data_IF_612820164127
#
_entry.id   IF_612820164127
#
_cell.length_a   1.000
_cell.length_b   1.000
_cell.length_c   1.000
_cell.angle_alpha   90.00
_cell.angle_beta   90.00
_cell.angle_gamma   90.00
#
_symmetry.space_group_name_H-M   'P 1'
#
loop_
_entity.id
_entity.type
_entity.pdbx_description
1 polymer ?
#
# COMPACT_ATOMS: atom_id res chain seq x y z
N UNK A 1 10.75 -0.63 15.80
CA UNK A 1 10.25 -1.98 16.64
C UNK A 1 9.55 -3.02 15.66
N UNK A 2 9.83 -4.14 15.46
CA UNK A 2 8.52 -5.30 14.64
C UNK A 2 7.97 -5.59 15.94
N UNK A 3 6.71 -6.04 15.86
CA UNK A 3 6.49 -6.87 17.30
C UNK A 3 5.58 -7.99 16.08
N UNK A 4 5.61 -9.68 16.56
CA UNK A 4 5.13 -10.49 15.89
C UNK A 4 4.30 -11.13 16.75
N UNK A 5 3.30 -11.95 16.72
CA UNK A 5 2.21 -12.71 17.57
C UNK A 5 2.56 -11.98 19.16
N UNK A 6 2.83 -10.68 19.51
CA UNK A 6 2.80 -9.84 20.81
C UNK A 6 4.27 -10.24 21.12
N UNK A 7 5.21 -10.88 20.38
CA UNK A 7 6.61 -10.31 21.07
C UNK A 7 7.22 -9.75 20.37
N UNK A 8 8.72 -9.17 20.62
CA UNK A 8 9.42 -7.82 19.24
C UNK A 8 9.82 -9.31 18.88
N UNK A 9 10.06 -8.65 17.58
CA UNK A 9 10.72 -10.07 16.44
C UNK A 9 11.83 -9.93 16.72
N UNK A 10 12.90 -10.70 16.15
CA UNK A 10 14.28 -10.63 16.36
C UNK A 10 14.70 -11.46 14.99
N UNK A 11 15.60 -11.49 14.19
CA UNK A 11 16.11 -12.21 13.43
C UNK A 11 17.80 -12.87 14.00
N UNK A 12 18.44 -14.11 13.61
CA UNK A 12 19.39 -14.74 13.66
C UNK A 12 20.44 -14.07 13.19
N UNK A 13 20.43 -12.98 12.22
CA UNK A 13 21.66 -12.57 11.56
C UNK A 13 22.29 -11.56 12.18
N UNK A 14 23.14 -10.88 11.86
CA UNK A 14 24.42 -10.16 12.50
C UNK A 14 23.30 -8.95 13.34
N UNK A 15 24.38 -7.81 13.93
CA UNK A 15 23.94 -6.81 15.02
C UNK A 15 23.16 -5.72 13.98
N UNK A 16 22.80 -6.01 12.64
CA UNK A 16 22.42 -4.80 11.89
C UNK A 16 21.65 -5.58 10.67
N UNK A 17 20.29 -6.52 10.68
CA UNK A 17 20.35 -7.26 9.67
C UNK A 17 19.73 -6.09 8.25
N UNK A 18 20.03 -6.91 7.29
CA UNK A 18 19.53 -6.02 5.79
C UNK A 18 17.99 -6.36 5.55
N UNK A 19 17.33 -5.43 4.91
CA UNK A 19 16.12 -5.21 5.11
C UNK A 19 15.76 -6.72 3.87
N UNK A 20 16.29 -7.34 3.04
CA UNK A 20 16.40 -8.47 2.87
C UNK A 20 15.93 -9.68 3.91
N UNK A 21 17.32 -9.55 4.86
CA UNK A 21 17.20 -10.43 5.85
C UNK A 21 16.06 -10.19 6.91
N UNK A 22 15.58 -9.35 7.11
CA UNK A 22 14.32 -9.26 7.80
C UNK A 22 13.25 -10.01 6.80
N UNK A 23 13.10 -9.81 6.28
CA UNK A 23 12.03 -9.96 5.05
C UNK A 23 11.56 -11.24 4.97
N UNK A 24 13.07 -12.23 4.65
CA UNK A 24 12.77 -13.43 4.55
C UNK A 24 12.87 -14.19 5.91
N UNK A 25 13.11 -13.61 7.21
CA UNK A 25 12.11 -14.16 8.15
C UNK A 25 10.99 -14.04 8.68
N UNK A 26 10.68 -12.43 8.19
CA UNK A 26 9.12 -12.28 8.82
C UNK A 26 8.15 -13.22 7.50
N UNK A 27 9.03 -13.36 6.31
CA UNK A 27 7.64 -14.62 5.46
C UNK A 27 8.01 -15.98 6.03
N UNK A 28 8.87 -16.44 6.62
CA UNK A 28 8.80 -17.80 7.38
C UNK A 28 7.98 -18.25 8.43
N UNK A 29 7.84 -17.06 9.38
CA UNK A 29 7.41 -16.97 10.46
C UNK A 29 5.84 -17.76 10.64
N UNK A 30 5.70 -18.07 11.68
CA UNK A 30 4.35 -18.84 11.56
C UNK A 30 3.24 -18.12 11.57
N UNK A 31 3.43 -17.47 12.65
CA UNK A 31 2.46 -16.47 13.03
C UNK A 31 1.74 -15.92 11.56
N UNK A 32 2.49 -15.37 11.02
CA UNK A 32 2.18 -14.41 9.58
C UNK A 32 2.12 -15.18 8.63
N UNK A 33 2.73 -16.86 8.53
CA UNK A 33 2.19 -17.30 7.57
C UNK A 33 0.48 -18.19 7.63
N UNK A 34 0.13 -18.25 9.45
CA UNK A 34 -1.14 -18.48 9.43
C UNK A 34 -2.06 -17.16 8.88
N UNK A 35 -1.61 -16.27 9.28
CA UNK A 35 -2.17 -14.74 9.27
C UNK A 35 -2.47 -14.77 7.89
N UNK A 36 -2.06 -14.96 6.37
CA UNK A 36 -2.04 -15.02 5.67
C UNK A 36 -2.48 -15.92 4.74
N UNK A 37 -2.87 -17.07 5.24
CA UNK A 37 -3.55 -18.46 4.80
C UNK A 37 -5.06 -17.59 5.17
N UNK A 38 -4.91 -17.03 6.36
CA UNK A 38 -6.43 -17.01 7.06
C UNK A 38 -6.95 -15.88 5.93
N UNK A 39 -6.56 -14.88 5.48
CA UNK A 39 -6.83 -14.31 4.40
C UNK A 39 -7.01 -14.41 3.04
N UNK A 40 -6.37 -15.23 2.71
CA UNK A 40 -6.36 -15.98 1.27
C UNK A 40 -7.72 -16.99 1.34
N UNK A 41 -8.26 -17.46 2.52
CA UNK A 41 -9.52 -17.96 2.42
C UNK A 41 -10.59 -17.28 2.73
N UNK A 42 -10.36 -15.93 2.57
CA UNK A 42 -11.64 -14.70 2.57
C UNK A 42 -11.68 -14.43 1.22
N UNK A 43 -13.42 -14.47 1.04
CA UNK A 43 -13.78 -13.95 -0.30
C UNK A 43 -13.25 -12.79 -0.66
N UNK A 44 -13.07 -12.38 -1.89
CA UNK A 44 -12.87 -11.08 -2.35
C UNK A 44 -13.96 -10.53 -2.39
N UNK A 45 -14.15 -9.14 -1.81
CA UNK A 45 -15.19 -8.81 -1.38
C UNK A 45 -15.24 -7.52 -2.97
N UNK A 46 -16.47 -7.40 -4.04
CA UNK A 46 -16.50 -6.57 -4.71
C UNK A 46 -17.37 -5.00 -4.77
N UNK A 47 -16.38 -4.06 -4.79
CA UNK A 47 -16.89 -2.43 -4.51
C UNK A 47 -17.40 -1.91 -5.65
N UNK A 48 -18.73 -1.20 -5.75
CA UNK A 48 -19.46 -0.78 -6.65
C UNK A 48 -20.55 -0.01 -6.40
N UNK A 49 -21.12 1.21 -6.83
CA UNK A 49 -21.85 1.70 -6.29
C UNK A 49 -23.18 1.12 -7.17
N UNK A 50 -24.59 1.17 -6.08
CA UNK A 50 -25.53 1.15 -6.78
C UNK A 50 -26.12 2.17 -7.40
N UNK A 51 -26.67 1.08 -8.42
CA UNK A 51 -28.26 2.30 -9.07
C UNK A 51 -28.93 2.17 -8.25
N UNK A 52 -29.57 4.21 -8.38
CA UNK A 52 -30.42 4.27 -7.48
C UNK A 52 -31.93 3.60 -7.33
N UNK A 53 -32.15 2.94 -7.67
CA UNK A 53 -33.44 2.15 -7.67
C UNK A 53 -33.66 1.04 -6.44
N UNK A 54 -32.75 0.84 -5.56
CA UNK A 54 -33.42 0.12 -4.47
C UNK A 54 -34.19 0.51 -3.18
N UNK A 55 -35.15 -0.02 -2.63
CA UNK A 55 -36.07 0.39 -1.42
C UNK A 55 -34.89 -0.03 -0.26
N UNK A 56 -33.98 0.07 -0.29
CA UNK A 56 -33.68 -0.51 1.21
C UNK A 56 -32.59 0.74 1.91
N UNK A 57 -33.24 1.25 3.14
CA UNK A 57 -32.56 2.25 3.51
C UNK A 57 -31.08 1.82 4.69
N UNK A 58 -30.23 1.15 4.13
CA UNK A 58 -28.85 1.35 4.76
C UNK A 58 -28.67 2.15 4.24
N UNK A 59 -28.16 3.19 5.17
CA UNK A 59 -27.27 4.22 4.77
C UNK A 59 -25.48 3.81 4.14
N UNK A 60 -25.74 4.29 3.06
CA UNK A 60 -24.46 3.63 2.24
C UNK A 60 -22.78 3.80 2.90
N UNK A 61 -22.21 2.58 2.50
CA UNK A 61 -20.90 2.53 3.63
C UNK A 61 -20.21 3.81 2.63
N UNK A 62 -19.85 4.65 3.35
CA UNK A 62 -18.67 5.42 3.40
C UNK A 62 -17.28 4.75 2.98
N UNK A 63 -16.36 4.91 1.47
CA UNK A 63 -15.27 4.21 1.44
C UNK A 63 -14.42 5.74 0.82
N UNK A 64 -12.85 5.06 1.22
CA UNK A 64 -11.73 5.83 0.18
C UNK A 64 -11.21 4.73 -0.32
N UNK A 65 -11.47 5.35 -1.58
CA UNK A 65 -10.52 4.73 -2.45
C UNK A 65 -8.89 5.16 -2.94
N UNK A 66 -7.90 4.53 -2.76
CA UNK A 66 -6.65 5.21 -3.22
C UNK A 66 -6.14 4.48 -4.75
N UNK A 67 -5.44 5.49 -5.38
CA UNK A 67 -4.64 4.97 -6.27
C UNK A 67 -2.85 4.79 -6.04
N UNK A 68 -2.24 4.06 -7.16
CA UNK A 68 -0.92 4.17 -7.29
C UNK A 68 -0.16 5.47 -6.46
N UNK A 69 0.79 5.64 -5.91
CA UNK A 69 1.57 6.73 -5.37
C UNK A 69 0.26 7.88 -4.76
N UNK A 70 -0.93 7.62 -3.90
CA UNK A 70 -1.49 7.85 -2.94
C UNK A 70 -1.18 7.08 -1.73
N UNK A 71 -1.81 7.99 -0.57
CA UNK A 71 -1.99 7.72 1.00
C UNK A 71 -3.12 8.32 1.33
N UNK A 72 -4.00 7.94 2.45
CA UNK A 72 -5.31 9.10 3.04
C UNK A 72 -5.15 8.14 4.48
N UNK A 73 -4.86 9.26 5.68
CA UNK A 73 -5.35 8.60 7.09
C UNK A 73 -6.75 8.60 7.40
N UNK A 74 -7.42 8.34 7.70
CA UNK A 74 -8.78 8.47 8.06
C UNK A 74 -9.22 7.94 9.44
N UNK A 75 -10.56 9.32 9.99
CA UNK A 75 -11.29 8.84 11.01
C UNK A 75 -12.40 7.78 11.16
N UNK A 76 -12.33 6.64 11.89
CA UNK A 76 -13.40 5.88 11.64
C UNK A 76 -14.59 6.19 12.10
N UNK A 77 -15.28 7.40 12.68
CA UNK A 77 -16.05 7.95 12.54
C UNK A 77 -16.60 9.00 11.53
N UNK A 78 -16.04 8.90 10.45
CA UNK A 78 -16.06 9.43 8.99
C UNK A 78 -16.42 8.54 7.91
N UNK A 79 -15.27 7.23 8.10
CA UNK A 79 -14.78 6.56 6.72
C UNK A 79 -15.27 4.85 7.45
N UNK A 80 -16.19 4.20 6.59
CA UNK A 80 -16.03 2.85 6.85
C UNK A 80 -15.08 2.05 6.92
N UNK A 81 -14.71 2.47 5.67
CA UNK A 81 -13.95 1.08 4.56
C UNK A 81 -12.71 2.19 3.86
N UNK A 82 -11.37 2.13 3.60
CA UNK A 82 -10.19 2.33 3.40
C UNK A 82 -9.32 1.38 2.29
N UNK A 83 -9.09 1.65 1.17
CA UNK A 83 -8.81 0.56 0.26
C UNK A 83 -8.08 0.61 -0.89
N UNK A 84 -7.49 -0.06 -1.10
CA UNK A 84 -6.89 0.00 -3.04
C UNK A 84 -7.18 -1.12 -3.22
N UNK A 85 -6.67 -1.11 -5.06
CA UNK A 85 -6.53 -2.42 -5.71
C UNK A 85 -5.61 -2.07 -7.00
N UNK A 86 -5.74 -2.85 -7.91
CA UNK A 86 -4.56 -2.93 -8.95
C UNK A 86 -3.05 -3.26 -8.60
N UNK A 87 -2.75 -3.24 -7.48
CA UNK A 87 -1.63 -3.80 -6.93
C UNK A 87 -0.90 -4.92 -7.68
N UNK A 88 -0.13 -4.70 -8.75
CA UNK A 88 0.82 -5.81 -9.26
C UNK A 88 1.89 -6.38 -8.79
N UNK A 89 2.80 -5.41 -9.05
CA UNK A 89 3.96 -5.32 -8.32
C UNK A 89 4.43 -4.45 -6.81
N UNK A 90 3.38 -3.44 -7.07
CA UNK A 90 3.03 -2.23 -5.91
C UNK A 90 2.55 -3.53 -4.86
N UNK A 91 2.74 -2.86 -3.53
CA UNK A 91 2.35 -2.98 -2.09
C UNK A 91 1.59 -1.86 -1.75
N UNK A 92 0.53 -2.22 -1.53
CA UNK A 92 -0.09 -1.55 -0.16
C UNK A 92 0.07 -1.82 1.23
N UNK A 93 0.13 -0.88 1.69
CA UNK A 93 0.93 -0.75 3.46
C UNK A 93 -0.71 -0.39 3.87
N UNK A 94 -1.19 -0.88 5.21
CA UNK A 94 -1.79 -0.09 5.85
C UNK A 94 -1.43 -0.11 7.84
N UNK A 95 -1.72 1.08 8.53
CA UNK A 95 -1.07 0.96 9.48
C UNK A 95 -2.23 1.87 10.39
N UNK A 96 -2.30 0.97 11.41
CA UNK A 96 -3.66 1.71 12.25
C UNK A 96 -2.95 1.53 13.62
N UNK A 97 -3.77 2.79 14.14
CA UNK A 97 -4.10 2.92 15.62
C UNK A 97 -4.74 1.84 16.23
N UNK A 98 -4.33 0.98 16.85
CA UNK A 98 -5.41 0.42 18.06
C UNK A 98 -6.39 1.27 18.94
N UNK A 99 -5.72 2.01 19.49
CA UNK A 99 -6.24 3.04 20.76
C UNK A 99 -7.29 4.20 20.41
N UNK A 100 -7.62 4.19 19.16
CA UNK A 100 -8.08 5.36 18.29
C UNK A 100 -8.93 4.87 17.17
N UNK A 101 -8.55 4.27 16.64
CA UNK A 101 -8.97 3.09 15.27
C UNK A 101 -8.54 3.73 14.06
N UNK A 102 -7.34 4.88 14.25
CA UNK A 102 -7.24 6.03 13.26
C UNK A 102 -6.73 5.30 11.84
N UNK A 103 -6.77 5.35 10.49
CA UNK A 103 -6.61 3.97 10.26
C UNK A 103 -5.50 5.01 8.69
N UNK A 104 -4.01 4.44 8.61
CA UNK A 104 -3.59 5.03 7.57
C UNK A 104 -3.31 3.70 6.00
N UNK A 105 -3.62 4.37 5.14
CA UNK A 105 -3.40 3.26 3.84
C UNK A 105 -2.81 4.13 2.57
N UNK A 106 -1.65 2.88 2.16
CA UNK A 106 -0.84 3.72 0.93
C UNK A 106 -0.76 2.99 -0.28
N UNK A 107 -0.42 3.52 -1.48
CA UNK A 107 -0.29 2.24 -2.16
C UNK A 107 1.36 2.77 -2.84
N UNK A 108 2.01 1.93 -2.46
CA UNK A 108 3.25 1.98 -2.79
C UNK A 108 4.04 1.53 -3.67
N UNK A 109 5.05 1.71 -5.01
CA UNK A 109 5.11 1.25 -6.17
C UNK A 109 6.59 1.53 -6.04
N UNK A 110 7.77 2.00 -5.25
CA UNK A 110 8.90 1.69 -5.47
C UNK A 110 9.39 2.06 -4.05
N UNK A 111 10.36 1.55 -3.86
CA UNK A 111 11.36 1.92 -2.79
C UNK A 111 11.99 3.14 -2.79
N UNK A 112 12.14 3.67 -3.26
CA UNK A 112 12.29 5.24 -3.13
C UNK A 112 11.44 6.13 -2.63
N UNK A 113 10.14 5.38 -2.25
CA UNK A 113 9.39 6.19 -1.74
C UNK A 113 8.84 6.08 -0.37
N UNK A 114 9.48 4.85 -0.11
CA UNK A 114 9.26 4.35 1.50
C UNK A 114 9.05 4.87 2.64
N UNK A 115 10.21 5.74 2.51
CA UNK A 115 10.75 6.54 3.75
C UNK A 115 9.94 7.85 3.62
N UNK A 116 9.60 8.65 2.61
CA UNK A 116 9.15 9.31 3.36
C UNK A 116 7.39 9.76 3.32
N UNK A 117 6.53 8.00 2.59
CA UNK A 117 5.69 7.49 2.55
C UNK A 117 5.16 7.26 3.82
N UNK A 118 5.88 6.48 3.89
CA UNK A 118 5.74 5.59 5.68
C UNK A 118 6.04 7.10 7.05
N UNK A 119 6.70 8.08 6.73
CA UNK A 119 7.16 9.33 7.44
C UNK A 119 6.02 10.02 7.60
N UNK A 120 5.63 9.85 6.61
CA UNK A 120 4.14 11.02 6.53
C UNK A 120 2.43 10.47 6.57
N UNK A 121 2.43 8.65 6.51
CA UNK A 121 1.23 7.96 7.15
C UNK A 121 1.65 8.18 8.62
N UNK A 122 2.76 8.06 9.51
CA UNK A 122 2.88 8.22 11.04
C UNK A 122 2.80 9.40 11.33
N UNK A 123 2.73 10.58 10.45
CA UNK A 123 2.61 12.10 11.62
C UNK A 123 1.32 12.47 11.76
N UNK A 124 0.19 11.48 10.90
CA UNK A 124 -1.42 11.97 11.70
C UNK A 124 -1.91 10.68 12.81
N UNK A 125 -1.09 9.82 12.49
CA UNK A 125 -0.85 8.45 13.55
C UNK A 125 -0.67 8.45 15.24
N UNK A 126 0.37 9.15 15.02
CA UNK A 126 1.36 8.98 16.08
C UNK A 126 1.44 10.33 16.87
N UNK A 127 0.84 10.32 18.10
CA UNK A 127 0.98 11.61 18.82
C UNK A 127 3.00 11.66 19.20
N UNK A 128 3.52 12.66 19.30
CA UNK A 128 4.44 12.74 19.61
C UNK A 128 5.24 12.48 20.35
N UNK A 129 4.71 11.94 21.93
CA UNK A 129 4.72 11.61 23.14
C UNK A 129 4.48 9.96 23.48
N UNK A 130 3.78 9.13 22.59
CA UNK A 130 3.31 8.20 22.68
C UNK A 130 4.41 6.90 22.71
N UNK A 131 4.22 5.70 23.30
CA UNK A 131 4.60 4.57 23.12
C UNK A 131 3.68 3.96 22.81
N UNK A 132 3.31 4.14 21.11
CA UNK A 132 2.69 3.61 21.21
C UNK A 132 2.35 2.58 19.59
N UNK A 133 1.98 0.89 20.31
CA UNK A 133 2.17 -0.02 19.20
C UNK A 133 0.80 -0.06 17.56
N UNK A 134 1.28 0.17 16.54
CA UNK A 134 0.59 0.28 16.03
C UNK A 134 0.62 -0.95 15.23
N UNK A 135 -1.26 -1.46 14.24
CA UNK A 135 -1.15 -2.89 13.50
C UNK A 135 -1.05 -2.49 12.44
N UNK A 136 -0.17 -3.24 11.51
CA UNK A 136 0.53 -2.90 10.18
C UNK A 136 -0.03 -4.55 9.39
N UNK A 137 -0.50 -3.99 7.99
CA UNK A 137 -1.01 -5.34 7.20
C UNK A 137 -0.11 -4.75 6.05
N UNK A 138 0.62 -5.67 5.39
CA UNK A 138 0.87 -5.63 3.72
C UNK A 138 0.38 -6.05 2.99
N UNK A 139 -0.35 -6.13 1.67
CA UNK A 139 -0.91 -6.95 0.82
C UNK A 139 -0.46 -6.41 -0.88
N UNK A 140 0.18 -7.40 -1.49
CA UNK A 140 0.71 -6.93 -3.07
C UNK A 140 1.84 -7.19 -3.38
N UNK A 141 2.38 -7.02 -4.35
CA UNK A 141 3.66 -7.51 -5.27
C UNK A 141 3.40 -9.32 -5.04
N UNK A 142 3.84 -9.81 -6.26
CA UNK A 142 3.99 -11.35 -6.48
C UNK A 142 5.45 -11.63 -6.47
N UNK A 143 6.07 -13.12 -6.69
CA UNK A 143 7.36 -13.31 -6.92
C UNK A 143 7.41 -12.93 -9.01
N UNK A 144 7.57 -11.35 -9.31
CA UNK A 144 7.89 -11.28 -10.26
C UNK A 144 8.97 -11.42 -11.37
N UNK A 145 9.64 -11.92 -10.84
CA UNK A 145 10.98 -13.12 -11.24
C UNK A 145 11.11 -14.30 -11.12
N UNK A 146 11.46 -15.27 -12.63
CA UNK A 146 11.27 -16.40 -12.81
C UNK A 146 12.49 -16.91 -12.34
N UNK A 147 12.05 -18.34 -10.94
CA UNK A 147 13.41 -18.87 -10.36
C UNK A 147 14.75 -19.95 -11.35
N UNK A 148 14.42 -19.84 -12.74
CA UNK A 148 15.52 -20.35 -13.82
C UNK A 148 16.39 -19.32 -14.29
N UNK A 149 16.45 -18.09 -13.44
CA UNK A 149 17.59 -16.63 -13.56
C UNK A 149 18.66 -16.72 -13.24
N UNK A 150 18.93 -18.11 -11.86
CA UNK A 150 19.88 -18.42 -10.93
C UNK A 150 20.91 -18.74 -11.69
N UNK A 151 20.78 -18.83 -12.65
CA UNK A 151 22.25 -18.87 -13.64
C UNK A 151 23.46 -18.01 -14.36
N UNK A 152 22.77 -17.04 -14.19
CA UNK A 152 24.17 -16.03 -14.80
C UNK A 152 24.62 -15.34 -14.24
N UNK A 153 25.85 -16.28 -14.42
CA UNK A 153 27.54 -15.58 -13.52
C UNK A 153 28.18 -14.34 -14.19
N UNK A 154 27.43 -13.64 -14.64
CA UNK A 154 28.12 -11.86 -15.01
C UNK A 154 27.63 -10.90 -14.52
N UNK A 155 28.49 -10.85 -13.34
CA UNK A 155 28.57 -9.84 -12.26
C UNK A 155 28.38 -8.62 -12.21
N UNK A 156 28.15 -8.03 -13.44
CA UNK A 156 28.29 -6.55 -14.07
C UNK A 156 27.12 -6.18 -14.46
N UNK A 157 25.49 -6.71 -14.68
CA UNK A 157 24.87 -5.69 -14.48
C UNK A 157 23.47 -5.70 -13.52
N UNK A 158 22.95 -4.62 -12.97
CA UNK A 158 23.01 -4.26 -11.21
C UNK A 158 22.00 -5.81 -10.71
N UNK A 159 22.56 -5.38 -9.81
CA UNK A 159 21.55 -6.79 -8.97
C UNK A 159 19.81 -6.15 -8.57
N UNK A 160 19.93 -4.94 -9.03
CA UNK A 160 18.90 -4.33 -9.02
C UNK A 160 17.47 -4.77 -9.79
N UNK A 161 18.07 -5.29 -11.33
CA UNK A 161 17.25 -5.69 -12.42
C UNK A 161 16.83 -7.28 -12.12
N UNK A 162 17.48 -8.06 -11.23
CA UNK A 162 17.88 -9.46 -10.97
C UNK A 162 16.90 -9.80 -10.05
N UNK A 163 16.32 -8.66 -8.92
CA UNK A 163 15.70 -9.16 -8.00
C UNK A 163 14.16 -8.62 -8.62
N UNK A 164 13.67 -8.02 -9.23
CA UNK A 164 12.31 -7.78 -9.91
C UNK A 164 11.94 -6.22 -9.61
N UNK A 165 10.78 -6.42 -9.18
CA UNK A 165 9.70 -5.14 -8.65
C UNK A 165 9.41 -5.16 -7.04
N UNK A 166 9.20 -6.68 -7.26
CA UNK A 166 7.80 -6.64 -5.51
C UNK A 166 9.22 -6.80 -4.65
N UNK A 167 10.23 -7.50 -5.01
CA UNK A 167 10.94 -7.93 -3.80
C UNK A 167 11.41 -6.70 -3.49
N UNK A 168 12.05 -5.52 -3.71
CA UNK A 168 13.06 -4.47 -3.07
C UNK A 168 11.88 -3.89 -2.41
N UNK A 169 10.57 -3.99 -3.20
CA UNK A 169 9.47 -3.04 -2.72
C UNK A 169 9.11 -3.32 -0.98
N UNK A 170 9.54 -4.65 -1.28
CA UNK A 170 9.00 -5.26 0.18
C UNK A 170 9.97 -5.18 1.61
N UNK A 171 11.34 -5.21 0.91
CA UNK A 171 12.27 -5.61 1.11
C UNK A 171 12.40 -3.99 2.30
N UNK A 172 12.54 -2.76 1.53
CA UNK A 172 12.81 -1.61 1.92
C UNK A 172 11.53 -1.36 2.86
N UNK A 173 10.24 -1.51 2.70
CA UNK A 173 8.92 -1.07 3.58
C UNK A 173 9.44 -1.77 5.09
N UNK A 174 9.77 -3.36 4.86
CA UNK A 174 10.18 -4.18 6.61
C UNK A 174 11.25 -3.50 6.99
N UNK A 175 12.28 -2.99 6.50
CA UNK A 175 13.82 -2.31 6.55
C UNK A 175 13.68 -0.83 7.45
N UNK A 176 12.34 -0.10 6.46
CA UNK A 176 12.19 1.10 7.29
C UNK A 176 11.45 1.02 8.62
N UNK A 177 10.30 -0.18 8.14
CA UNK A 177 9.54 -0.18 10.13
C UNK A 177 10.20 -0.58 10.61
N UNK A 178 11.73 -1.66 10.59
CA UNK A 178 12.38 -2.07 11.48
C UNK A 178 13.31 -1.22 12.24
N UNK A 179 13.59 0.33 11.61
CA UNK A 179 14.54 1.29 11.39
C UNK A 179 13.36 2.42 12.37
N UNK A 180 12.53 1.99 12.27
CA UNK A 180 12.17 3.16 13.27
C UNK A 180 11.39 2.83 14.51
N UNK A 181 11.29 4.19 15.40
CA UNK A 181 11.30 3.91 16.93
C UNK A 181 9.91 3.36 17.08
N UNK A 182 8.50 3.53 16.64
CA UNK A 182 7.82 2.99 16.54
C UNK A 182 7.84 1.41 16.82
N UNK A 183 6.57 1.23 17.40
CA UNK A 183 6.45 -0.44 17.39
C UNK A 183 5.33 -0.64 16.39
N UNK A 184 5.44 -1.53 15.99
CA UNK A 184 4.49 -1.96 14.61
C UNK A 184 4.62 -3.80 14.70
N UNK A 185 2.82 -3.42 15.17
CA UNK A 185 2.63 -5.27 14.86
C UNK A 185 2.32 -5.33 13.89
N UNK A 186 3.01 -6.46 12.98
CA UNK A 186 2.88 -6.80 11.81
C UNK A 186 1.44 -8.06 11.89
N UNK A 187 0.06 -8.05 11.50
CA UNK A 187 -1.04 -8.89 11.54
C UNK A 187 -1.07 -9.12 10.47
N UNK A 188 -0.89 -8.88 9.74
CA UNK A 188 -1.08 -9.65 7.79
C UNK A 188 0.43 -9.16 7.02
N UNK A 189 1.19 -10.27 6.43
CA UNK A 189 2.30 -10.10 5.57
C UNK A 189 1.74 -10.83 4.32
N UNK A 190 0.88 -10.39 3.55
CA UNK A 190 0.00 -11.03 2.25
C UNK A 190 1.10 -10.77 1.16
N UNK A 191 2.12 -10.92 0.81
CA UNK A 191 3.06 -10.65 -0.39
C UNK A 191 4.04 -11.32 -1.06
N UNK A 192 4.21 -11.39 -1.91
CA UNK A 192 5.60 -12.75 -3.00
C UNK A 192 4.80 -13.41 -2.86
N UNK A 193 5.50 -14.54 -2.53
CA UNK A 193 5.56 -16.10 -2.01
C UNK A 193 3.73 -16.37 -1.99
N UNK A 194 3.67 -15.40 -0.41
CA UNK A 194 2.34 -15.55 0.14
C UNK A 194 1.20 -14.87 -1.09
N UNK A 195 1.28 -14.00 -1.77
CA UNK A 195 0.59 -13.33 -2.78
C UNK A 195 0.28 -14.14 -4.32
N UNK A 196 1.55 -15.09 -4.19
CA UNK A 196 1.45 -15.51 -5.52
C UNK A 196 1.00 -16.84 -6.38
N UNK A 197 0.36 -17.02 -7.28
CA UNK A 197 -0.30 -18.19 -7.71
C UNK A 197 0.62 -18.03 -9.39
N UNK A 198 0.77 -19.60 -9.48
CA UNK A 198 1.55 -20.27 -10.87
C UNK A 198 0.41 -20.36 -12.22
N UNK A 199 0.50 -20.21 -13.63
CA UNK A 199 -0.51 -20.63 -14.17
C UNK A 199 0.64 -22.36 -14.71
N UNK A 200 -0.26 -22.75 -15.72
CA UNK A 200 0.84 -24.53 -15.85
C UNK A 200 1.96 -24.33 -16.70
N UNK A 201 2.50 -22.68 -17.81
CA UNK A 201 3.29 -22.68 -17.88
C UNK A 201 4.35 -21.79 -16.90
N UNK A 202 3.61 -21.59 -15.50
CA UNK A 202 4.87 -21.64 -14.35
C UNK A 202 5.24 -19.79 -14.44
N UNK A 203 4.10 -18.94 -15.07
CA UNK A 203 4.13 -17.50 -15.43
C UNK A 203 3.42 -17.11 -13.53
N UNK A 204 4.17 -16.64 -12.67
CA UNK A 204 3.65 -15.83 -11.69
C UNK A 204 2.31 -14.42 -12.16
N UNK A 205 1.60 -15.12 -11.10
CA UNK A 205 0.35 -13.95 -11.30
C UNK A 205 -0.02 -13.43 -9.41
N UNK A 206 -0.43 -12.24 -8.84
CA UNK A 206 -1.04 -12.07 -7.89
C UNK A 206 -1.95 -12.83 -7.94
N UNK A 207 -2.37 -13.51 -6.52
CA UNK A 207 -3.79 -13.80 -6.25
C UNK A 207 -4.99 -12.91 -6.01
N UNK A 208 -4.43 -12.11 -5.07
CA UNK A 208 -5.28 -10.93 -4.61
C UNK A 208 -4.48 -9.52 -5.33
N UNK A 209 -5.37 -8.15 -6.24
CA UNK A 209 -4.08 -7.05 -6.57
C UNK A 209 -4.76 -5.79 -5.37
N UNK A 210 -5.67 -6.34 -4.24
CA UNK A 210 -6.37 -4.79 -3.54
C UNK A 210 -6.87 -5.32 -2.65
N UNK A 211 -6.74 -4.95 -1.21
CA UNK A 211 -7.95 -4.85 -0.03
C UNK A 211 -8.32 -3.67 0.29
N UNK A 212 -8.75 -3.83 1.70
CA UNK A 212 -10.09 -2.70 2.21
C UNK A 212 -9.53 -3.22 3.88
N UNK A 213 -9.83 -1.67 4.38
CA UNK A 213 -9.83 -2.17 5.85
C UNK A 213 -11.16 -1.99 6.43
N UNK A 214 -11.70 -2.00 7.58
CA UNK A 214 -13.01 -1.94 7.94
C UNK A 214 -12.21 -0.89 9.55
N UNK A 215 -12.64 0.27 9.53
CA UNK A 215 -11.87 1.18 10.09
C UNK A 215 -12.11 1.22 11.38
N UNK A 216 -13.39 0.83 11.85
CA UNK A 216 -14.27 0.43 12.78
C UNK A 216 -13.55 -0.69 13.48
N UNK A 217 -12.72 -1.73 13.11
CA UNK A 217 -12.63 -3.28 13.67
C UNK A 217 -11.39 -3.44 13.80
N UNK A 218 -10.77 -2.98 12.37
CA UNK A 218 -9.59 -2.51 11.85
C UNK A 218 -9.32 -4.51 11.11
N UNK A 219 -10.22 -4.73 10.67
CA UNK A 219 -10.14 -5.99 9.51
C UNK A 219 -9.71 -5.44 8.29
N UNK A 220 -9.32 -6.19 7.30
CA UNK A 220 -8.11 -6.65 6.52
C UNK A 220 -9.34 -7.25 5.69
N UNK A 221 -9.80 -7.38 4.11
CA UNK A 221 -10.49 -8.16 3.07
C UNK A 221 -9.67 -7.89 1.80
N UNK A 222 -9.79 -8.82 1.01
CA UNK A 222 -9.21 -9.00 -0.21
C UNK A 222 -10.24 -8.44 -1.11
N UNK A 223 -9.96 -7.04 -1.68
CA UNK A 223 -10.73 -6.19 -2.46
C UNK A 223 -10.46 -5.81 -3.60
N UNK A 224 -11.69 -5.53 -4.75
CA UNK A 224 -11.27 -4.58 -6.04
C UNK A 224 -12.51 -3.70 -6.18
N UNK A 225 -12.28 -3.10 -7.02
CA UNK A 225 -13.27 -1.81 -7.11
C UNK A 225 -13.63 -1.60 -8.54
N UNK A 226 -14.62 -1.33 -8.56
CA UNK A 226 -15.13 -0.66 -10.14
C UNK A 226 -14.50 0.17 -10.47
N UNK A 227 -14.90 1.08 -11.38
CA UNK A 227 -14.93 2.50 -11.78
C UNK A 227 -16.07 3.52 -11.45
N UNK A 228 -17.02 2.82 -11.08
CA UNK A 228 -17.98 3.35 -10.37
C UNK A 228 -17.59 4.10 -8.65
N UNK A 229 -16.94 3.02 -8.24
CA UNK A 229 -16.64 2.87 -6.73
C UNK A 229 -15.34 3.56 -6.28
N UNK A 230 -14.44 4.02 -7.12
CA UNK A 230 -12.88 4.86 -7.50
C UNK A 230 -12.79 6.48 -7.12
N UNK A 231 -14.16 6.67 -7.40
CA UNK A 231 -14.42 8.23 -7.04
C UNK A 231 -13.69 8.94 -5.44
N UNK A 232 -13.81 10.49 -5.68
CA UNK A 232 -13.54 11.35 -6.73
C UNK A 232 -12.94 11.49 -7.42
N UNK A 233 -13.00 12.03 -9.32
CA UNK A 233 -12.16 12.31 -9.88
C UNK A 233 -10.97 11.20 -10.58
N UNK A 234 -11.81 9.80 -10.58
CA UNK A 234 -10.48 9.29 -11.07
C UNK A 234 -9.87 9.14 -12.15
N UNK A 235 -10.83 9.32 -13.25
CA UNK A 235 -9.79 9.77 -14.55
C UNK A 235 -8.40 10.89 -14.23
N UNK A 236 -8.53 12.03 -13.73
CA UNK A 236 -8.05 12.99 -13.36
C UNK A 236 -6.90 12.89 -12.56
N UNK A 237 -6.97 11.91 -11.31
CA UNK A 237 -6.12 10.96 -10.03
C UNK A 237 -5.62 9.96 -11.13
N UNK A 238 -6.04 9.38 -11.98
CA UNK A 238 -5.09 8.62 -13.00
C UNK A 238 -4.05 9.14 -13.92
N UNK A 239 -4.93 10.43 -14.66
CA UNK A 239 -3.72 10.83 -15.53
C UNK A 239 -2.81 11.73 -14.68
N UNK A 240 -2.88 12.41 -12.92
CA UNK A 240 -1.52 12.32 -13.06
C UNK A 240 -0.40 11.49 -12.59
N UNK A 241 -0.69 10.19 -12.34
CA UNK A 241 0.03 9.34 -12.02
C UNK A 241 0.97 9.00 -13.27
N UNK A 242 -0.15 8.74 -14.43
CA UNK A 242 0.72 8.78 -15.98
C UNK A 242 1.63 10.19 -16.07
N UNK A 243 1.15 10.95 -15.91
CA UNK A 243 1.92 11.84 -16.47
C UNK A 243 3.01 12.60 -15.49
N UNK A 244 3.48 11.70 -14.09
CA UNK A 244 4.55 11.80 -13.44
C UNK A 244 5.87 10.55 -14.05
N UNK A 245 6.33 11.52 -14.88
CA UNK A 245 7.54 10.99 -15.61
C UNK A 245 8.90 10.88 -14.50
N UNK A 246 9.57 9.75 -14.13
CA UNK A 246 10.67 9.96 -13.60
C UNK A 246 11.58 10.72 -14.40
N UNK A 247 12.26 12.37 -14.24
CA UNK A 247 13.27 12.85 -14.92
C UNK A 247 14.24 12.51 -14.35
N UNK A 248 15.19 11.64 -14.30
CA UNK A 248 16.75 11.15 -13.88
C UNK A 248 17.47 12.41 -13.43
N UNK A 249 17.30 13.71 -14.40
CA UNK A 249 17.74 14.73 -13.73
C UNK A 249 17.70 16.03 -12.48
N UNK A 250 16.49 15.70 -11.82
CA UNK A 250 15.63 16.22 -11.28
C UNK A 250 15.98 15.66 -9.73
N UNK A 251 16.65 16.73 -8.70
CA UNK A 251 17.07 16.12 -6.88
C UNK A 251 15.76 17.42 -6.28
N UNK A 252 14.34 17.34 -6.59
CA UNK A 252 14.00 17.80 -5.78
C UNK A 252 12.97 16.60 -5.49
N UNK A 253 12.45 16.78 -4.12
CA UNK A 253 11.86 16.31 -3.26
C UNK A 253 10.32 15.38 -3.99
N UNK A 254 10.44 14.26 -5.00
CA UNK A 254 9.45 13.60 -5.05
C UNK A 254 8.16 13.72 -4.56
N UNK A 255 7.08 14.47 -4.06
CA UNK A 255 6.11 14.18 -3.46
C UNK A 255 4.52 14.09 -4.66
N UNK A 256 4.39 13.38 -5.28
CA UNK A 256 3.14 13.12 -6.12
C UNK A 256 2.41 12.56 -4.90
N UNK A 257 1.82 12.89 -3.77
CA UNK A 257 0.97 12.23 -2.94
C UNK A 257 -0.29 13.24 -3.02
N UNK A 258 -1.34 12.45 -3.16
CA UNK A 258 -2.47 13.37 -2.43
C UNK A 258 -2.75 12.87 -1.39
N UNK A 259 -3.07 14.12 -0.14
CA UNK A 259 -3.08 13.41 1.01
C UNK A 259 -4.71 14.18 1.05
N UNK A 260 -5.76 12.64 1.76
CA UNK A 260 -7.07 12.94 2.16
C UNK A 260 -6.73 12.95 3.58
N UNK A 261 -7.36 14.15 4.05
CA UNK A 261 -7.34 14.45 5.75
C UNK A 261 -8.22 14.93 5.66
N UNK A 262 -9.89 14.76 6.90
CA UNK A 262 -10.63 15.12 6.64
C UNK A 262 -11.90 15.58 5.13
N UNK A 263 -11.51 14.54 4.59
CA UNK A 263 -12.52 14.44 2.98
C UNK A 263 -11.87 15.74 2.13
N UNK A 264 -10.68 16.17 2.40
CA UNK A 264 -10.78 16.84 1.37
C UNK A 264 -9.08 16.75 0.57
N UNK A 265 -9.09 16.34 -0.44
CA UNK A 265 -7.95 16.40 -1.59
C UNK A 265 -7.09 17.24 -1.32
N UNK A 266 -5.96 17.40 -0.79
CA UNK A 266 -4.89 18.20 -0.59
C UNK A 266 -3.49 17.48 -2.08
N UNK A 267 -3.77 18.43 -2.98
CA UNK A 267 -2.65 18.06 -3.61
C UNK A 267 -1.39 19.00 -3.53
N UNK A 268 -0.48 18.00 -2.94
CA UNK A 268 1.21 18.75 -2.64
C UNK A 268 1.52 18.28 -4.17
N UNK A 269 1.66 19.55 -5.18
CA UNK A 269 2.38 19.38 -6.14
C UNK A 269 3.26 20.64 -6.22
N UNK A 270 4.43 20.31 -6.68
CA UNK A 270 5.36 21.83 -6.83
C UNK A 270 6.81 21.44 -8.28
N UNK A 271 5.55 21.35 -9.14
CA UNK A 271 5.92 21.14 -10.45
C UNK A 271 4.80 22.04 -11.31
N UNK A 272 5.46 23.15 -11.75
CA UNK A 272 4.88 23.95 -12.66
C UNK A 272 3.66 23.96 -13.95
N UNK A 273 4.51 22.73 -14.29
CA UNK A 273 4.05 22.38 -15.84
C UNK A 273 2.37 21.61 -15.77
N UNK A 274 2.70 20.22 -14.54
CA UNK A 274 1.62 19.51 -14.29
C UNK A 274 0.55 20.40 -13.35
N UNK A 275 1.17 21.16 -12.58
CA UNK A 275 -0.33 22.28 -11.95
C UNK A 275 -0.92 22.70 -12.65
N UNK A 276 -0.71 23.38 -14.04
CA UNK A 276 -0.98 24.13 -15.04
C UNK A 276 -1.93 22.92 -16.25
N UNK A 277 -1.91 21.61 -15.95
CA UNK A 277 -2.28 20.89 -16.55
C UNK A 277 -3.51 20.44 -15.72
N UNK A 278 -3.58 20.34 -14.71
CA UNK A 278 -4.26 19.57 -13.76
C UNK A 278 -5.57 20.76 -13.78
N UNK A 279 -4.86 22.81 -13.47
CA UNK A 279 -5.80 23.26 -13.74
C UNK A 279 -6.75 23.62 -15.16
N UNK A 280 -5.96 23.47 -16.02
CA UNK A 280 -6.88 23.11 -17.20
C UNK A 280 -7.80 22.32 -17.08
N UNK A 281 -7.55 20.57 -16.83
CA UNK A 281 -8.48 19.99 -16.80
C UNK A 281 -9.83 20.12 -15.98
N UNK A 282 -8.89 20.83 -14.20
CA UNK A 282 -10.45 21.51 -13.91
C UNK A 282 -11.25 22.11 -14.36
N UNK A 283 -11.06 23.25 -15.81
CA UNK A 283 -11.75 24.13 -15.83
C UNK A 283 -12.56 23.55 -16.84
N UNK A 284 -11.91 22.71 -17.94
CA UNK A 284 -12.73 21.85 -19.03
C UNK A 284 -13.78 21.21 -18.39
N UNK A 285 -13.73 20.64 -17.26
CA UNK A 285 -14.23 19.86 -16.74
C UNK A 285 -15.65 20.45 -16.04
N UNK A 286 -15.60 21.35 -15.24
CA UNK A 286 -16.44 22.92 -14.89
C UNK A 286 -17.27 23.18 -16.54
N UNK A 287 -16.85 23.48 -17.55
CA UNK A 287 -17.30 23.82 -18.38
C UNK A 287 -18.58 23.17 -18.99
N UNK A 288 -18.65 22.03 -18.60
CA UNK A 288 -19.24 21.01 -19.37
C UNK A 288 -20.39 20.36 -18.00
N UNK A 289 -20.95 21.25 -16.99
CA UNK A 289 -21.49 21.21 -16.14
C UNK A 289 -22.33 22.07 -16.83
#
# INVERSE_FOLDING_TARGET
MIIVDGLPFSTDTSASPQGRDILAALMEHPALVSASNSFKAIPERRFSVPEESGPEKTLPSKWVYLFQREYATVDPSLVDFVGTDEATTCVGVAIRNPGNGMTSVAHMDSPKIVDIGLSQMLSLLVDHNSDMELDVHLVGGFEDVSPNHGNCNTRSESQEKLAGYSFPLCAKIVETLWNRQEKFHIRTLFILGHNTRRDLEGNAYPIFNGFMVGTSTGSITPASFDRTSRCPDEIVRRIRISASHEESSWKGPYVNYIFLCHYKIILIQKSSLCVLLLLLLRAQILWKI
#
